data_IF_706176680663
#
_entry.id   IF_706176680663
#
_cell.length_a   1.000
_cell.length_b   1.000
_cell.length_c   1.000
_cell.angle_alpha   90.00
_cell.angle_beta   90.00
_cell.angle_gamma   90.00
#
_symmetry.space_group_name_H-M   'P 1'
#
loop_
_entity.id
_entity.type
_entity.pdbx_description
1 polymer ?
#
# COMPACT_ATOMS: atom_id res chain seq x y z
N UNK A 1 16.52 -5.01 11.25
CA UNK A 1 16.36 -3.66 10.57
C UNK A 1 16.95 -4.63 9.00
N UNK A 2 15.74 -4.15 8.23
CA UNK A 2 15.49 -5.15 7.25
C UNK A 2 15.32 -3.82 5.87
N UNK A 3 16.58 -3.90 4.95
CA UNK A 3 16.89 -3.45 3.21
C UNK A 3 15.35 -4.05 2.24
N UNK A 4 14.66 -2.68 2.17
CA UNK A 4 13.70 -2.81 1.42
C UNK A 4 14.05 -1.70 0.29
N UNK A 5 13.01 -2.05 -0.67
CA UNK A 5 13.03 -1.09 -1.51
C UNK A 5 11.20 -1.17 -1.76
N UNK A 6 10.82 0.31 -1.58
CA UNK A 6 9.19 1.11 -1.43
C UNK A 6 8.90 1.39 -2.79
N UNK A 7 7.98 0.97 -3.49
CA UNK A 7 6.87 1.91 -4.52
C UNK A 7 5.62 2.18 -3.84
N UNK A 8 5.44 3.55 -3.42
CA UNK A 8 4.61 4.43 -3.53
C UNK A 8 3.18 4.39 -4.59
N UNK A 9 1.99 3.95 -4.28
CA UNK A 9 1.17 3.68 -4.86
C UNK A 9 0.48 4.93 -5.66
N UNK A 10 0.59 5.28 -6.93
CA UNK A 10 0.21 6.92 -7.18
C UNK A 10 -1.31 6.84 -7.12
N UNK A 11 -1.88 8.57 -7.36
CA UNK A 11 -3.33 8.58 -7.53
C UNK A 11 -3.16 9.22 -8.85
N UNK A 12 -3.58 8.56 -9.77
CA UNK A 12 -4.15 8.67 -11.49
C UNK A 12 -5.70 8.84 -11.43
N UNK A 13 -5.82 9.56 -12.17
CA UNK A 13 -7.58 10.34 -12.55
C UNK A 13 -7.70 8.71 -13.53
N UNK A 14 -9.00 8.70 -13.49
CA UNK A 14 -9.79 7.37 -13.94
C UNK A 14 -9.28 7.33 -15.44
N UNK A 15 -9.65 8.63 -16.17
CA UNK A 15 -9.20 8.91 -17.59
C UNK A 15 -8.10 8.23 -18.23
N UNK A 16 -6.99 8.63 -17.44
CA UNK A 16 -5.49 8.12 -17.17
C UNK A 16 -5.33 6.19 -17.49
N UNK A 17 -5.92 5.70 -16.52
CA UNK A 17 -6.43 4.32 -16.22
C UNK A 17 -7.17 3.20 -17.73
N UNK A 18 -8.05 4.16 -18.00
CA UNK A 18 -9.08 3.46 -18.91
C UNK A 18 -8.17 3.89 -20.02
N UNK A 19 -7.51 4.84 -20.44
CA UNK A 19 -7.24 5.22 -22.14
C UNK A 19 -5.75 4.13 -22.74
N UNK A 20 -4.94 3.01 -21.93
CA UNK A 20 -4.78 2.32 -22.17
C UNK A 20 -4.17 0.94 -21.38
N UNK A 21 -4.03 -0.14 -21.66
CA UNK A 21 -4.03 -1.37 -20.96
C UNK A 21 -2.81 -1.65 -20.29
N UNK A 22 -1.99 -0.42 -20.33
CA UNK A 22 -0.75 -0.86 -19.01
C UNK A 22 -0.92 0.42 -17.97
N UNK A 23 -1.32 1.17 -18.18
CA UNK A 23 -1.81 2.09 -16.96
C UNK A 23 -3.28 1.26 -15.79
N UNK A 24 -3.79 0.44 -16.46
CA UNK A 24 -4.98 0.06 -16.03
C UNK A 24 -4.63 -1.10 -14.71
N UNK A 25 -3.19 -1.26 -14.73
CA UNK A 25 -2.96 -2.09 -13.54
C UNK A 25 -1.49 -1.12 -12.91
N UNK A 26 -1.30 -1.51 -11.91
CA UNK A 26 -0.08 -0.91 -11.26
C UNK A 26 1.10 -2.06 -11.31
N UNK A 27 2.44 -1.47 -11.93
CA UNK A 27 3.08 -2.03 -12.55
C UNK A 27 4.66 -1.53 -11.93
N UNK A 28 5.32 -2.30 -10.88
CA UNK A 28 6.29 -1.89 -10.77
C UNK A 28 7.30 -1.64 -10.84
N UNK A 29 7.30 -2.07 -12.50
CA UNK A 29 8.56 -1.73 -13.45
C UNK A 29 8.79 -0.81 -14.10
N UNK A 30 7.49 0.30 -13.66
CA UNK A 30 7.46 1.89 -14.65
C UNK A 30 7.29 2.62 -13.43
N UNK A 31 6.73 2.15 -11.76
CA UNK A 31 7.31 2.77 -10.61
C UNK A 31 8.11 3.15 -10.23
N UNK A 32 7.95 4.13 -9.48
CA UNK A 32 9.63 4.65 -8.97
C UNK A 32 9.35 4.00 -7.75
N UNK A 33 10.53 3.48 -7.36
CA UNK A 33 11.10 3.11 -6.55
C UNK A 33 11.66 3.74 -5.32
N UNK A 34 12.13 3.45 -4.25
CA UNK A 34 13.14 4.31 -3.04
C UNK A 34 13.33 3.52 -1.94
N UNK A 35 14.82 2.92 -1.96
CA UNK A 35 15.53 1.99 -1.99
C UNK A 35 15.38 2.56 -0.09
N UNK A 36 15.38 2.18 0.81
CA UNK A 36 15.93 2.18 2.19
C UNK A 36 15.82 1.11 3.06
N UNK A 37 15.28 1.10 4.50
CA UNK A 37 15.23 -0.23 5.11
C UNK A 37 14.13 0.34 6.39
N UNK A 38 13.46 -0.85 6.60
CA UNK A 38 12.28 -1.01 7.18
C UNK A 38 12.80 -1.45 9.22
N UNK A 39 12.44 -0.99 10.08
CA UNK A 39 12.61 -1.31 11.53
C UNK A 39 11.43 -2.25 11.75
N UNK A 40 10.88 -3.44 12.09
CA UNK A 40 9.69 -3.60 12.80
C UNK A 40 10.06 -3.63 14.19
N UNK A 41 8.95 -3.20 14.95
CA UNK A 41 9.21 -3.28 15.90
C UNK A 41 8.20 -4.78 16.95
N UNK A 42 9.34 -5.55 17.00
CA UNK A 42 9.34 -6.89 17.47
C UNK A 42 8.28 -7.44 18.65
N UNK A 43 7.84 -5.84 19.41
CA UNK A 43 7.46 -6.24 20.78
C UNK A 43 6.10 -6.78 20.20
N UNK A 44 5.65 -7.70 20.93
CA UNK A 44 4.15 -7.91 21.20
C UNK A 44 2.87 -6.72 21.17
N UNK A 45 3.41 -6.18 21.92
CA UNK A 45 2.53 -4.93 21.72
C UNK A 45 2.41 -3.83 20.64
N UNK A 46 3.63 -4.03 19.41
CA UNK A 46 3.49 -3.17 18.34
C UNK A 46 2.42 -3.87 17.18
N UNK A 47 1.94 -5.08 17.55
CA UNK A 47 1.07 -5.71 16.56
C UNK A 47 -0.40 -5.14 17.06
N UNK A 48 -0.62 -4.23 16.39
CA UNK A 48 -2.04 -3.02 16.20
C UNK A 48 -3.01 -3.49 15.90
N UNK A 49 -2.99 -4.70 14.90
CA UNK A 49 -4.03 -5.65 14.84
C UNK A 49 -3.87 -7.07 14.11
N UNK A 50 -4.67 -7.61 14.36
CA UNK A 50 -5.22 -8.70 13.10
C UNK A 50 -6.54 -9.32 12.69
N UNK A 51 -6.12 -8.56 11.83
CA UNK A 51 -7.67 -8.42 10.70
C UNK A 51 -7.91 -10.03 10.08
N UNK A 52 -9.32 -10.37 9.41
CA UNK A 52 -9.29 -11.54 9.22
C UNK A 52 -8.45 -11.87 7.95
N UNK A 53 -7.65 -11.33 7.23
CA UNK A 53 -6.51 -11.74 6.23
C UNK A 53 -5.37 -11.47 6.59
N UNK A 54 -5.01 -10.09 7.16
CA UNK A 54 -3.74 -9.64 7.52
C UNK A 54 -3.51 -8.89 8.82
N UNK A 55 -2.42 -9.31 9.49
CA UNK A 55 -1.32 -8.39 10.74
C UNK A 55 -1.13 -7.06 10.03
N UNK A 56 -0.89 -6.23 11.37
CA UNK A 56 -0.74 -4.91 11.24
C UNK A 56 -0.05 -4.68 12.41
N UNK A 57 1.10 -4.10 12.14
CA UNK A 57 2.15 -3.85 12.83
C UNK A 57 3.31 -3.05 12.59
N UNK A 58 3.10 -2.08 14.05
CA UNK A 58 4.33 -0.99 14.02
C UNK A 58 5.41 -1.22 13.14
N UNK A 59 6.16 -0.03 12.37
CA UNK A 59 7.53 -0.09 11.88
C UNK A 59 7.64 1.41 12.15
N UNK A 60 9.19 1.58 11.43
CA UNK A 60 10.07 2.44 11.10
C UNK A 60 10.75 2.53 9.83
N UNK A 61 10.25 3.46 9.05
CA UNK A 61 10.44 3.02 7.81
C UNK A 61 11.57 4.37 7.13
N UNK A 62 13.23 4.23 6.82
CA UNK A 62 14.20 4.69 6.21
C UNK A 62 14.64 4.77 5.15
N UNK A 63 13.78 6.07 3.84
CA UNK A 63 14.53 5.76 2.71
C UNK A 63 15.83 6.17 2.33
N UNK A 64 16.29 6.13 1.04
CA UNK A 64 17.61 7.23 0.54
C UNK A 64 17.77 6.87 -0.95
N UNK A 65 17.11 8.22 -1.70
CA UNK A 65 16.95 9.63 -1.00
C UNK A 65 15.64 9.11 -0.11
N UNK A 66 15.04 10.57 0.51
CA UNK A 66 13.54 10.63 0.76
C UNK A 66 13.14 10.31 -0.02
N UNK A 67 11.48 10.06 -0.04
CA UNK A 67 10.17 10.19 -0.84
C UNK A 67 9.89 11.94 -0.90
N UNK A 68 9.57 12.62 -2.07
CA UNK A 68 9.79 14.13 -2.09
C UNK A 68 8.41 14.17 -1.17
N UNK A 69 7.05 13.49 -1.09
CA UNK A 69 6.02 13.54 -0.38
C UNK A 69 5.77 12.17 0.07
N UNK A 70 4.42 12.31 1.13
CA UNK A 70 4.01 10.77 1.45
C UNK A 70 4.64 10.49 2.25
N UNK A 71 4.43 8.79 2.06
CA UNK A 71 5.29 7.73 3.03
C UNK A 71 6.38 7.71 2.52
N UNK A 72 7.53 8.16 3.74
CA UNK A 72 9.10 8.18 3.73
C UNK A 72 9.88 9.49 3.32
N UNK A 73 8.56 10.50 3.39
CA UNK A 73 8.86 11.88 3.20
C UNK A 73 9.78 11.98 4.29
N UNK A 74 10.32 11.42 5.31
CA UNK A 74 10.58 11.95 6.50
C UNK A 74 12.15 10.52 7.23
N UNK A 75 12.71 10.87 7.67
CA UNK A 75 13.38 10.03 8.44
C UNK A 75 12.67 9.40 9.48
N UNK A 76 13.17 7.82 9.97
CA UNK A 76 12.33 6.71 10.50
C UNK A 76 10.77 7.19 10.48
N UNK A 77 10.35 7.37 9.17
CA UNK A 77 8.72 7.90 9.20
C UNK A 77 8.47 6.15 9.92
N UNK A 78 6.83 6.91 10.49
CA UNK A 78 6.34 5.57 11.44
C UNK A 78 5.46 4.98 10.80
N UNK A 79 5.38 4.16 10.08
CA UNK A 79 4.66 3.30 9.26
C UNK A 79 4.45 1.91 10.04
N UNK A 80 3.09 1.45 9.49
CA UNK A 80 1.97 0.32 9.81
C UNK A 80 2.18 -0.55 8.28
N UNK A 81 3.08 -1.94 8.61
CA UNK A 81 3.17 -2.83 7.55
C UNK A 81 1.98 -3.85 7.99
N UNK A 82 1.36 -4.61 6.81
CA UNK A 82 0.16 -5.02 6.45
C UNK A 82 0.53 -6.45 5.65
N UNK A 83 0.64 -7.14 6.53
CA UNK A 83 1.05 -8.52 5.77
C UNK A 83 -0.17 -9.57 5.74
N UNK A 84 -0.50 -10.13 4.56
CA UNK A 84 -1.39 -11.47 4.20
C UNK A 84 -0.67 -13.17 5.10
N UNK A 85 -1.71 -13.36 5.54
CA UNK A 85 -1.34 -14.56 5.96
C UNK A 85 -2.68 -15.29 6.18
N UNK A 86 -2.30 -17.10 6.27
CA UNK A 86 -3.25 -18.07 6.13
C UNK A 86 -3.74 -18.23 7.57
N UNK A 87 -4.98 -18.15 8.01
CA UNK A 87 -5.71 -18.21 8.81
C UNK A 87 -5.98 -19.87 9.21
N UNK A 88 -4.64 -20.25 10.06
CA UNK A 88 -5.05 -21.97 10.11
C UNK A 88 -5.33 -22.08 12.18
N UNK A 89 -6.85 -21.63 11.71
CA UNK A 89 -7.49 -21.97 12.62
C UNK A 89 -7.47 -23.55 13.60
N UNK A 90 -6.83 -24.23 13.56
CA UNK A 90 -6.69 -25.39 14.72
C UNK A 90 -6.25 -24.80 16.21
N UNK A 91 -7.63 -25.11 16.92
CA UNK A 91 -7.76 -24.52 18.48
C UNK A 91 -6.95 -25.54 19.28
N UNK A 92 -5.93 -26.41 18.79
CA UNK A 92 -5.27 -26.98 19.71
C UNK A 92 -3.69 -26.92 19.65
N UNK A 93 -3.17 -25.70 19.08
CA UNK A 93 -1.56 -25.19 18.86
C UNK A 93 -1.60 -24.04 19.86
N UNK A 94 -0.42 -23.89 20.54
CA UNK A 94 -0.18 -22.79 20.89
C UNK A 94 0.90 -21.64 20.38
N UNK A 95 1.04 -22.00 19.07
CA UNK A 95 1.59 -20.90 17.69
C UNK A 95 0.47 -19.97 17.42
N UNK A 96 0.66 -18.71 17.03
CA UNK A 96 0.17 -17.86 16.46
C UNK A 96 -0.72 -18.83 15.66
N UNK A 97 -2.16 -17.97 15.41
CA UNK A 97 -3.04 -18.77 14.96
C UNK A 97 -3.51 -18.13 13.24
N UNK A 98 -2.32 -18.53 12.94
CA UNK A 98 -1.70 -17.88 11.62
C UNK A 98 -0.32 -18.29 10.40
N UNK A 99 -0.25 -18.58 9.75
CA UNK A 99 0.39 -19.34 8.82
C UNK A 99 1.11 -17.94 7.83
N UNK A 100 2.55 -18.01 7.60
CA UNK A 100 2.68 -17.17 6.19
C UNK A 100 2.70 -17.85 5.35
N UNK A 101 1.85 -17.29 3.96
CA UNK A 101 1.85 -17.68 2.85
C UNK A 101 3.83 -18.04 2.16
N UNK A 102 3.68 -18.35 1.06
CA UNK A 102 4.96 -18.93 0.20
C UNK A 102 5.04 -17.09 -0.64
N UNK A 103 6.18 -16.78 -0.96
CA UNK A 103 6.90 -15.67 -1.61
C UNK A 103 5.71 -15.56 -2.43
N UNK A 104 5.34 -16.48 -3.22
CA UNK A 104 4.71 -16.04 -5.00
C UNK A 104 3.26 -15.58 -4.48
N UNK A 105 2.70 -16.55 -3.46
CA UNK A 105 1.16 -16.60 -3.22
C UNK A 105 1.20 -15.18 -2.40
N UNK A 106 1.96 -14.69 -1.82
CA UNK A 106 2.06 -13.51 -0.73
C UNK A 106 2.09 -12.38 -1.60
N UNK A 107 2.94 -12.12 -2.72
CA UNK A 107 3.08 -11.34 -3.80
C UNK A 107 1.60 -10.88 -4.36
N UNK A 108 1.23 -12.45 -5.20
CA UNK A 108 0.17 -12.08 -5.90
C UNK A 108 -0.78 -11.39 -4.93
N UNK A 109 -1.04 -11.85 -3.78
CA UNK A 109 -2.58 -11.43 -2.77
C UNK A 109 -1.83 -9.31 -2.70
N UNK A 110 -0.50 -9.22 -2.17
CA UNK A 110 0.13 -8.04 -2.02
C UNK A 110 -0.40 -7.15 -3.49
N UNK A 111 -0.16 -7.85 -4.52
CA UNK A 111 -0.07 -7.33 -6.16
C UNK A 111 -1.82 -6.77 -6.21
N UNK A 112 -2.33 -7.60 -5.83
CA UNK A 112 -4.17 -7.39 -5.82
C UNK A 112 -4.62 -6.47 -5.28
N UNK A 113 -4.08 -6.51 -4.10
CA UNK A 113 -5.04 -5.17 -3.08
C UNK A 113 -4.06 -4.26 -3.44
N UNK A 114 -3.05 -3.89 -3.91
CA UNK A 114 -2.06 -2.55 -4.57
C UNK A 114 -3.15 -1.92 -5.86
N UNK A 115 -3.44 -3.36 -7.04
CA UNK A 115 -4.42 -2.61 -7.76
C UNK A 115 -5.94 -2.06 -7.27
N UNK A 116 -6.32 -2.90 -6.04
CA UNK A 116 -7.60 -2.65 -5.51
C UNK A 116 -7.74 -1.48 -5.25
N UNK A 117 -6.70 -0.71 -4.08
CA UNK A 117 -6.17 0.77 -3.87
C UNK A 117 -5.59 1.42 -4.82
N UNK A 118 -5.49 1.33 -5.88
CA UNK A 118 -4.76 2.17 -7.02
C UNK A 118 -5.81 2.56 -7.61
N UNK A 119 -7.26 1.38 -8.16
CA UNK A 119 -8.33 1.91 -8.56
C UNK A 119 -9.01 2.86 -7.64
N UNK A 120 -9.37 2.65 -6.68
CA UNK A 120 -9.62 2.94 -5.67
C UNK A 120 -9.17 4.59 -5.49
N UNK A 121 -8.25 5.05 -5.38
CA UNK A 121 -7.75 6.18 -5.42
C UNK A 121 -8.07 6.82 -6.59
N UNK A 122 -8.15 6.58 -7.76
CA UNK A 122 -8.66 7.30 -8.95
C UNK A 122 -9.83 7.45 -9.09
N UNK A 123 -11.04 6.20 -8.82
CA UNK A 123 -12.46 6.50 -8.42
C UNK A 123 -12.72 7.93 -7.17
N UNK A 124 -11.94 7.54 -6.08
CA UNK A 124 -12.32 9.00 -5.10
C UNK A 124 -11.77 9.98 -5.96
N UNK A 125 -10.93 10.34 -6.49
CA UNK A 125 -10.55 11.65 -7.43
C UNK A 125 -11.61 11.80 -8.29
N UNK A 126 -12.25 10.80 -9.13
CA UNK A 126 -13.09 11.10 -10.18
C UNK A 126 -14.69 12.39 -9.55
N UNK A 127 -14.98 11.20 -8.52
CA UNK A 127 -15.97 11.60 -7.26
C UNK A 127 -15.43 12.90 -7.29
N UNK A 128 -14.59 13.46 -6.36
CA UNK A 128 -14.51 14.48 -5.53
C UNK A 128 -14.02 15.71 -7.02
N UNK A 129 -13.55 15.57 -7.81
CA UNK A 129 -13.60 16.24 -9.19
C UNK A 129 -14.86 16.79 -9.82
N UNK A 130 -15.80 15.57 -9.55
CA UNK A 130 -17.07 16.08 -10.14
C UNK A 130 -18.31 17.00 -9.07
N UNK A 131 -18.04 16.82 -8.11
CA UNK A 131 -18.37 17.52 -6.77
C UNK A 131 -17.43 18.64 -6.74
N UNK A 132 -16.60 18.96 -7.29
CA UNK A 132 -16.04 20.54 -6.91
C UNK A 132 -16.46 21.48 -8.00
N UNK A 133 -16.69 20.17 -8.96
CA UNK A 133 -16.78 20.80 -10.66
C UNK A 133 -18.68 21.35 -10.53
N UNK A 134 -19.49 20.67 -9.75
CA UNK A 134 -20.52 21.02 -10.08
C UNK A 134 -20.73 22.05 -8.64
N UNK A 135 -20.18 22.26 -7.94
CA UNK A 135 -20.09 23.24 -6.74
C UNK A 135 -19.54 24.63 -7.74
N UNK A 136 -18.41 24.31 -8.56
CA UNK A 136 -18.11 25.55 -9.37
C UNK A 136 -19.44 25.97 -10.22
N UNK A 137 -19.58 25.19 -11.05
CA UNK A 137 -20.86 25.53 -11.90
C UNK A 137 -22.10 25.71 -10.89
N UNK A 138 -22.65 25.85 -9.93
CA UNK A 138 -23.36 26.54 -9.39
C UNK A 138 -23.83 27.81 -8.37
N UNK A 139 -22.73 28.28 -8.56
CA UNK A 139 -22.26 29.74 -8.52
C UNK A 139 -22.38 30.38 -6.73
N UNK A 140 -23.11 29.49 -5.84
CA UNK A 140 -22.78 29.50 -4.64
C UNK A 140 -22.45 28.18 -3.84
N UNK A 141 -21.23 28.08 -2.96
CA UNK A 141 -20.91 27.36 -2.18
C UNK A 141 -22.07 26.54 -1.61
N UNK A 142 -22.45 25.28 -1.06
CA UNK A 142 -23.56 24.58 -0.41
C UNK A 142 -23.19 25.39 1.31
N UNK A 143 -24.40 25.20 1.90
CA UNK A 143 -24.65 26.15 3.30
C UNK A 143 -23.66 24.42 4.90
N UNK A 144 -23.03 23.85 4.25
CA UNK A 144 -22.04 22.78 4.88
C UNK A 144 -21.03 22.65 4.14
N UNK A 145 -20.24 22.22 4.98
CA UNK A 145 -18.33 21.25 4.47
C UNK A 145 -18.49 20.56 3.81
N UNK A 146 -17.70 19.79 2.54
CA UNK A 146 -18.10 18.82 1.74
C UNK A 146 -16.72 17.78 2.66
N UNK A 147 -16.71 17.03 3.37
CA UNK A 147 -14.93 16.22 3.78
C UNK A 147 -14.83 15.80 2.57
N UNK A 148 -13.12 15.96 2.22
CA UNK A 148 -12.33 15.03 1.73
C UNK A 148 -11.93 14.37 2.40
N UNK A 149 -12.34 12.99 1.66
CA UNK A 149 -11.67 12.04 2.02
C UNK A 149 -10.60 11.27 0.84
N UNK A 150 -9.93 10.72 1.61
CA UNK A 150 -8.21 10.33 1.60
C UNK A 150 -8.38 9.41 1.71
N UNK A 151 -7.37 7.99 0.79
CA UNK A 151 -7.54 6.88 1.39
C UNK A 151 -5.82 7.27 2.34
N UNK A 152 -5.03 6.53 3.19
CA UNK A 152 -4.39 6.85 3.60
C UNK A 152 -2.82 6.57 2.45
N UNK A 153 -1.52 6.94 2.58
CA UNK A 153 -0.50 6.52 2.13
C UNK A 153 -0.39 5.33 1.94
N UNK A 154 0.13 4.80 1.17
CA UNK A 154 0.44 3.44 1.28
C UNK A 154 1.44 2.73 0.14
N UNK A 155 2.58 2.06 0.28
CA UNK A 155 3.58 1.73 -0.83
C UNK A 155 3.44 -0.05 -0.15
N UNK A 156 3.63 -0.45 -1.75
CA UNK A 156 4.61 -2.27 -1.92
C UNK A 156 5.81 -1.92 -0.87
N UNK A 157 6.36 -2.68 -0.60
CA UNK A 157 7.30 -3.00 0.33
C UNK A 157 7.78 -4.57 -0.14
N UNK A 158 8.90 -4.36 -0.64
CA UNK A 158 9.40 -5.56 -1.04
C UNK A 158 10.92 -5.78 -0.49
N UNK A 159 11.62 -6.58 0.57
CA UNK A 159 12.35 -7.08 1.12
C UNK A 159 13.38 -7.38 0.48
N UNK A 160 15.18 -6.81 -0.16
CA UNK A 160 15.99 -6.82 -0.83
C UNK A 160 16.75 -7.91 -0.51
N UNK A 161 16.80 -8.86 0.84
CA UNK A 161 17.56 -10.15 0.76
C UNK A 161 16.65 -11.39 0.42
N UNK A 162 15.59 -11.05 -0.59
CA UNK A 162 14.64 -11.85 -1.50
C UNK A 162 15.38 -11.68 -2.92
N UNK A 163 16.28 -10.87 -3.33
CA UNK A 163 16.70 -10.91 -4.51
C UNK A 163 17.83 -11.94 -4.75
N UNK A 164 18.18 -12.57 -3.99
CA UNK A 164 19.33 -13.88 -4.15
C UNK A 164 18.74 -15.05 -4.77
N UNK A 165 17.41 -15.26 -4.63
CA UNK A 165 16.45 -16.25 -5.12
C UNK A 165 15.44 -15.97 -5.85
N UNK A 166 14.74 -14.99 -6.24
CA UNK A 166 13.51 -15.25 -6.84
C UNK A 166 13.79 -15.31 -8.05
N UNK A 167 12.52 -15.79 -8.98
CA UNK A 167 12.58 -16.54 -10.08
C UNK A 167 12.13 -15.09 -11.13
N UNK A 168 13.05 -15.13 -12.39
CA UNK A 168 12.42 -14.20 -13.11
C UNK A 168 10.96 -13.76 -13.40
N UNK A 169 10.17 -13.21 -13.28
CA UNK A 169 8.53 -13.34 -13.20
C UNK A 169 8.60 -13.64 -14.61
N UNK A 170 7.23 -14.23 -15.12
CA UNK A 170 6.82 -14.22 -16.59
C UNK A 170 7.31 -13.35 -17.40
N UNK A 171 7.83 -13.59 -18.98
CA UNK A 171 8.02 -12.67 -20.17
C UNK A 171 6.51 -12.53 -20.41
#
# INVERSE_FOLDING_TARGET
>A
IEPVDSYPIPTHPVTELITGPRNATFDIKNATAYSGNVRLNLTSQAVIGVGAFKTTQSARLTLSPLAPSGIGSQHNHNVVLKRPYINTTNFASPEPPYAHYSITKELEKVFHKMNVLYWAKALLKLMYNFIDSSIADAGASPPFDIPHLHFVEASLMLACSERQNAPKGPR
#
